data_IF_682422536355
#
_entry.id   IF_682422536355
#
_cell.length_a   1.000
_cell.length_b   1.000
_cell.length_c   1.000
_cell.angle_alpha   90.00
_cell.angle_beta   90.00
_cell.angle_gamma   90.00
#
_symmetry.space_group_name_H-M   'P 1'
#
loop_
_entity.id
_entity.type
_entity.pdbx_description
1 polymer ?
#
# COMPACT_ATOMS: atom_id res chain seq x y z
N UNK A 1 69.28 -16.19 84.72
CA UNK A 1 69.17 -16.03 83.07
C UNK A 1 67.65 -16.70 82.55
N UNK A 2 67.04 -17.82 83.58
CA UNK A 2 65.90 -17.79 82.86
C UNK A 2 64.43 -16.76 82.78
N UNK A 3 65.00 -16.04 84.00
CA UNK A 3 63.64 -14.66 84.30
C UNK A 3 63.60 -13.96 83.19
N UNK A 4 64.89 -13.77 82.78
CA UNK A 4 65.29 -12.44 81.38
C UNK A 4 64.63 -13.40 80.14
N UNK A 5 64.49 -14.47 80.03
CA UNK A 5 64.45 -15.08 78.62
C UNK A 5 63.38 -15.05 78.76
N UNK A 6 62.43 -15.60 79.79
CA UNK A 6 60.53 -15.75 79.66
C UNK A 6 60.33 -13.71 79.27
N UNK A 7 61.03 -12.64 80.12
CA UNK A 7 60.40 -11.62 79.55
C UNK A 7 60.69 -11.08 78.11
N UNK A 8 61.71 -11.91 77.29
CA UNK A 8 62.09 -11.87 75.52
C UNK A 8 60.86 -12.65 74.81
N UNK A 9 60.48 -13.69 75.70
CA UNK A 9 59.52 -14.11 74.80
C UNK A 9 58.12 -13.49 75.23
N UNK A 10 57.98 -13.04 76.54
CA UNK A 10 56.57 -12.29 76.19
C UNK A 10 56.73 -11.37 75.98
N UNK A 11 57.65 -10.27 75.33
CA UNK A 11 57.83 -8.98 74.60
C UNK A 11 57.71 -9.00 73.00
N UNK A 12 58.10 -10.39 72.90
CA UNK A 12 57.84 -10.93 71.29
C UNK A 12 56.82 -11.08 70.98
N UNK A 13 55.83 -12.22 71.67
CA UNK A 13 54.32 -12.20 72.08
C UNK A 13 53.33 -11.13 72.26
N UNK A 14 53.99 -10.00 72.89
CA UNK A 14 53.30 -8.97 73.14
C UNK A 14 52.86 -8.00 71.33
N UNK A 15 54.24 -8.02 71.19
CA UNK A 15 54.83 -7.13 69.94
C UNK A 15 54.12 -8.33 68.39
N UNK A 16 54.03 -9.14 68.52
CA UNK A 16 53.36 -9.95 67.50
C UNK A 16 51.86 -10.14 67.21
N UNK A 17 51.03 -9.88 68.74
CA UNK A 17 50.08 -9.71 69.01
C UNK A 17 49.35 -8.17 68.25
N UNK A 18 50.36 -7.16 68.39
CA UNK A 18 50.23 -5.69 68.07
C UNK A 18 50.15 -5.76 65.97
N UNK A 19 50.76 -6.62 65.63
CA UNK A 19 50.50 -6.70 64.63
C UNK A 19 49.88 -7.79 63.75
N UNK A 20 48.94 -8.63 64.71
CA UNK A 20 47.92 -9.28 63.89
C UNK A 20 46.47 -8.47 63.89
N UNK A 21 46.33 -7.00 64.11
CA UNK A 21 45.03 -6.36 64.56
C UNK A 21 45.22 -5.17 63.37
N UNK A 22 45.62 -5.65 62.59
CA UNK A 22 45.40 -4.23 61.20
C UNK A 22 44.43 -4.26 60.82
N UNK A 23 43.67 -2.83 61.03
CA UNK A 23 42.11 -2.60 60.77
C UNK A 23 42.37 -2.35 59.47
N UNK A 24 41.27 -2.56 58.78
CA UNK A 24 41.06 -2.86 57.17
C UNK A 24 40.98 -0.96 57.03
N UNK A 25 41.99 -0.61 56.17
CA UNK A 25 42.42 0.40 55.73
C UNK A 25 41.09 0.92 54.63
N UNK A 26 40.86 2.54 54.72
CA UNK A 26 40.24 2.95 53.41
C UNK A 26 40.60 2.66 52.62
N UNK A 27 41.33 1.90 52.10
CA UNK A 27 42.13 1.63 50.85
C UNK A 27 40.63 0.24 50.28
N UNK A 28 40.02 -0.58 51.00
CA UNK A 28 39.12 -1.50 51.54
C UNK A 28 37.96 -1.17 50.88
N UNK A 29 37.35 -0.16 51.28
CA UNK A 29 36.15 0.91 50.92
C UNK A 29 36.40 1.32 49.58
N UNK A 30 37.47 2.27 49.31
CA UNK A 30 37.63 2.44 48.05
C UNK A 30 37.57 1.71 46.98
N UNK A 31 38.44 0.43 46.90
CA UNK A 31 38.33 -0.90 46.26
C UNK A 31 36.86 -1.56 45.83
N UNK A 32 35.88 -1.33 47.15
CA UNK A 32 34.91 -1.79 46.66
C UNK A 32 34.04 -0.94 46.05
N UNK A 33 33.85 0.48 46.64
CA UNK A 33 33.36 1.23 45.76
C UNK A 33 33.39 1.48 43.96
N UNK A 34 34.95 0.81 43.53
CA UNK A 34 35.04 1.37 42.50
C UNK A 34 34.74 0.04 41.33
N UNK A 35 34.65 -1.35 42.29
CA UNK A 35 33.90 -2.79 41.60
C UNK A 35 32.32 -2.44 41.20
N UNK A 36 31.80 -1.85 42.53
CA UNK A 36 30.35 -1.45 42.28
C UNK A 36 29.82 -0.44 41.36
N UNK A 37 31.09 0.92 40.77
CA UNK A 37 30.94 1.64 39.59
C UNK A 37 31.33 1.01 38.81
N UNK A 38 32.15 -0.21 38.62
CA UNK A 38 32.16 -1.15 37.30
C UNK A 38 31.24 -1.73 36.63
N UNK A 39 30.73 -2.23 38.13
CA UNK A 39 29.45 -3.62 38.12
C UNK A 39 28.16 -3.06 37.15
N UNK A 40 27.88 -1.56 37.84
CA UNK A 40 27.19 -0.38 37.57
C UNK A 40 27.08 -0.08 35.98
N UNK A 41 28.30 0.41 35.64
CA UNK A 41 28.74 0.88 34.14
C UNK A 41 28.29 -0.28 33.28
N UNK A 42 28.65 -1.68 33.66
CA UNK A 42 28.51 -2.71 32.85
C UNK A 42 26.91 -2.67 32.85
N UNK A 43 26.09 -2.99 33.79
CA UNK A 43 24.79 -2.82 33.62
C UNK A 43 24.27 -1.86 33.09
N UNK A 44 24.39 -0.68 33.07
CA UNK A 44 24.35 0.54 32.14
C UNK A 44 24.33 -0.10 30.78
N UNK A 45 25.47 -0.31 30.42
CA UNK A 45 26.22 -0.66 28.86
C UNK A 45 25.12 -1.44 28.57
N UNK A 46 25.18 -2.72 29.25
CA UNK A 46 24.39 -3.66 28.76
C UNK A 46 22.58 -3.04 28.53
N UNK A 47 22.04 -2.39 29.45
CA UNK A 47 20.90 -1.63 29.26
C UNK A 47 20.86 -1.22 27.97
N UNK A 48 21.96 -0.42 27.59
CA UNK A 48 21.90 0.84 26.69
C UNK A 48 21.63 -0.01 25.49
N UNK A 49 22.70 -1.23 25.16
CA UNK A 49 22.74 -2.23 24.07
C UNK A 49 21.35 -2.93 23.89
N UNK A 50 20.70 -3.34 25.13
CA UNK A 50 19.83 -4.24 25.17
C UNK A 50 18.97 -3.22 24.35
N UNK A 51 18.37 -1.69 24.73
CA UNK A 51 17.71 -0.76 23.89
C UNK A 51 17.83 -0.45 22.54
N UNK A 52 18.73 -0.15 22.52
CA UNK A 52 19.22 0.44 20.79
C UNK A 52 18.58 -0.31 20.04
N UNK A 53 18.99 -1.50 19.59
CA UNK A 53 17.87 -2.86 18.51
C UNK A 53 16.21 -2.63 18.75
N UNK A 54 15.41 -1.89 19.93
CA UNK A 54 14.03 -2.21 20.31
C UNK A 54 13.61 -0.44 19.81
N UNK A 55 14.65 0.19 20.16
CA UNK A 55 14.42 2.07 19.78
C UNK A 55 14.30 2.05 18.29
N UNK A 56 15.54 1.15 17.14
CA UNK A 56 15.61 1.13 15.65
C UNK A 56 13.78 0.08 15.15
N UNK A 57 13.84 -1.11 16.18
CA UNK A 57 11.96 -1.69 15.24
C UNK A 57 11.55 -0.42 15.49
N UNK A 58 11.23 -0.11 16.95
CA UNK A 58 9.76 1.30 16.51
C UNK A 58 10.07 1.98 15.99
N UNK A 59 11.24 2.91 15.35
CA UNK A 59 11.66 3.81 14.25
C UNK A 59 10.91 2.75 13.04
N UNK A 60 11.26 1.59 12.67
CA UNK A 60 11.20 0.48 11.75
C UNK A 60 9.57 0.88 11.60
N UNK A 61 8.84 0.15 12.89
CA UNK A 61 7.54 0.40 13.11
C UNK A 61 6.65 1.24 12.49
N UNK A 62 7.26 2.53 13.09
CA UNK A 62 6.57 3.78 12.54
C UNK A 62 6.19 4.18 11.60
N UNK A 63 7.51 3.79 10.48
CA UNK A 63 7.47 3.72 9.08
C UNK A 63 6.98 2.88 8.32
N UNK A 64 6.84 1.70 8.83
CA UNK A 64 5.80 1.42 7.91
C UNK A 64 4.55 1.52 8.40
N UNK A 65 3.77 1.54 9.54
CA UNK A 65 2.84 2.70 9.37
C UNK A 65 2.41 3.70 8.98
N UNK A 66 3.53 4.81 8.86
CA UNK A 66 2.98 5.68 7.94
C UNK A 66 2.62 5.56 6.69
N UNK A 67 4.16 4.48 5.77
CA UNK A 67 3.61 4.20 4.25
C UNK A 67 2.26 3.14 4.19
N UNK A 68 2.36 2.51 5.28
CA UNK A 68 0.73 2.02 5.27
C UNK A 68 -0.78 3.03 5.10
N UNK A 69 -0.60 4.13 6.21
CA UNK A 69 -1.61 4.92 6.16
C UNK A 69 -1.39 5.57 4.89
N UNK A 70 -0.32 5.85 3.71
CA UNK A 70 -0.55 6.46 2.35
C UNK A 70 -0.75 5.51 1.60
N UNK A 71 -0.97 4.51 1.84
CA UNK A 71 -1.10 3.06 0.87
C UNK A 71 -2.58 3.04 1.00
N UNK A 72 -3.14 3.28 2.19
CA UNK A 72 -4.65 3.28 2.35
C UNK A 72 -5.37 4.40 1.90
N UNK A 73 -5.05 5.78 1.94
CA UNK A 73 -5.04 6.92 1.67
C UNK A 73 -5.76 6.68 -0.12
N UNK A 74 -4.63 5.92 -0.65
CA UNK A 74 -4.21 6.04 -2.14
C UNK A 74 -5.59 5.73 -2.52
N UNK A 75 -5.86 4.28 -2.17
CA UNK A 75 -6.43 3.50 -2.40
C UNK A 75 -8.42 3.83 -2.42
N UNK A 76 -8.07 4.36 -0.81
CA UNK A 76 -9.73 5.00 -0.66
C UNK A 76 -9.83 6.33 -2.01
N UNK A 77 -9.34 6.91 -2.66
CA UNK A 77 -9.37 7.75 -3.33
C UNK A 77 -9.40 7.05 -4.89
N UNK A 78 -8.53 5.72 -5.05
CA UNK A 78 -9.03 4.99 -6.50
C UNK A 78 -10.17 4.50 -6.03
N UNK A 79 -10.84 3.70 -5.09
CA UNK A 79 -12.12 3.27 -5.26
C UNK A 79 -13.36 3.99 -5.45
N UNK A 80 -12.94 5.56 -4.63
CA UNK A 80 -14.13 6.76 -5.48
C UNK A 80 -14.34 7.21 -6.74
N UNK A 81 -12.59 7.09 -7.30
CA UNK A 81 -13.03 7.37 -8.46
C UNK A 81 -13.27 6.33 -9.64
N UNK A 82 -13.02 5.04 -9.38
CA UNK A 82 -13.43 3.98 -9.96
C UNK A 82 -15.21 3.77 -9.94
N UNK A 83 -15.77 4.05 -8.42
CA UNK A 83 -17.01 4.00 -8.10
C UNK A 83 -17.85 5.04 -9.30
N UNK A 84 -17.41 6.47 -9.52
CA UNK A 84 -17.74 7.59 -10.08
C UNK A 84 -17.49 6.58 -11.81
N UNK A 85 -16.59 6.41 -12.03
CA UNK A 85 -16.80 5.54 -13.65
C UNK A 85 -17.48 4.54 -14.10
N UNK A 86 -17.65 3.75 -12.84
CA UNK A 86 -19.24 2.62 -12.88
C UNK A 86 -20.54 3.10 -12.76
N UNK A 87 -20.56 4.12 -12.33
CA UNK A 87 -21.78 5.02 -12.65
C UNK A 87 -22.18 5.58 -13.48
N UNK A 88 -20.81 6.56 -14.06
CA UNK A 88 -21.12 7.34 -15.30
C UNK A 88 -21.02 6.02 -16.22
N UNK A 89 -20.70 4.93 -16.46
CA UNK A 89 -20.65 3.71 -17.33
C UNK A 89 -21.36 3.34 -17.79
N UNK A 90 -22.37 3.16 -16.48
CA UNK A 90 -23.77 2.32 -16.90
C UNK A 90 -25.28 3.11 -17.21
N UNK A 91 -24.66 4.69 -16.87
CA UNK A 91 -25.87 5.91 -17.13
C UNK A 91 -25.51 6.02 -18.98
N UNK A 92 -23.99 5.46 -19.41
CA UNK A 92 -23.86 5.24 -20.72
C UNK A 92 -24.11 4.47 -21.41
N UNK A 93 -24.30 3.23 -21.22
CA UNK A 93 -25.07 1.55 -21.54
C UNK A 93 -26.16 1.74 -21.59
N UNK A 94 -27.33 2.36 -20.68
CA UNK A 94 -28.30 2.90 -20.68
C UNK A 94 -28.83 3.48 -22.23
N UNK A 95 -27.96 4.67 -21.95
CA UNK A 95 -28.26 5.36 -23.36
C UNK A 95 -27.98 4.98 -24.14
N UNK A 96 -26.77 4.31 -24.39
CA UNK A 96 -26.61 3.36 -26.00
C UNK A 96 -27.20 2.51 -26.34
N UNK A 97 -27.95 1.67 -24.95
CA UNK A 97 -29.04 0.91 -25.32
C UNK A 97 -30.29 0.93 -26.19
N UNK A 98 -30.31 2.51 -25.31
CA UNK A 98 -32.09 2.96 -26.17
C UNK A 98 -31.23 3.06 -27.66
N UNK A 99 -30.18 3.70 -27.95
CA UNK A 99 -29.80 4.67 -29.08
C UNK A 99 -29.95 3.16 -30.45
N UNK A 100 -29.04 2.11 -29.82
CA UNK A 100 -29.18 0.61 -30.12
C UNK A 100 -30.25 0.33 -30.90
N UNK A 101 -31.63 0.29 -29.98
CA UNK A 101 -32.77 -0.63 -29.70
C UNK A 101 -33.70 0.35 -31.07
N UNK A 102 -33.38 1.73 -31.00
CA UNK A 102 -33.55 3.15 -32.05
C UNK A 102 -33.36 2.15 -33.46
N UNK A 103 -31.73 2.46 -33.62
CA UNK A 103 -31.30 1.94 -34.96
C UNK A 103 -31.46 0.59 -35.41
N UNK A 104 -31.52 -0.26 -34.65
CA UNK A 104 -32.00 -1.58 -35.44
C UNK A 104 -33.51 -1.32 -35.50
N UNK A 105 -34.16 -1.22 -34.77
CA UNK A 105 -35.61 -0.47 -35.21
C UNK A 105 -35.40 0.00 -36.50
N UNK A 106 -35.07 1.13 -36.71
CA UNK A 106 -34.97 1.67 -37.90
C UNK A 106 -34.26 1.43 -39.17
N UNK A 107 -33.51 0.86 -38.59
CA UNK A 107 -32.98 -0.63 -39.85
C UNK A 107 -33.74 -1.45 -40.60
N UNK A 108 -34.33 -2.05 -39.22
CA UNK A 108 -35.20 -3.31 -40.05
C UNK A 108 -35.91 -2.59 -40.92
N UNK A 109 -37.03 -1.60 -39.71
CA UNK A 109 -38.32 -1.09 -41.16
C UNK A 109 -37.50 -0.31 -41.92
N UNK A 110 -36.33 0.07 -42.34
CA UNK A 110 -36.25 0.65 -43.88
C UNK A 110 -35.56 -0.01 -44.77
N UNK A 111 -35.19 -1.06 -43.98
CA UNK A 111 -34.85 -2.83 -45.02
C UNK A 111 -36.25 -3.04 -45.32
N UNK A 112 -36.80 -3.56 -44.42
CA UNK A 112 -37.97 -4.21 -45.04
C UNK A 112 -39.30 -3.92 -45.92
N UNK A 113 -39.33 -2.30 -45.46
CA UNK A 113 -40.10 -1.66 -46.27
C UNK A 113 -39.51 -0.46 -47.60
N UNK A 114 -38.15 -0.99 -47.68
CA UNK A 114 -37.62 -0.43 -48.82
C UNK A 114 -37.97 -1.19 -49.96
N UNK A 115 -38.51 -0.67 -51.21
CA UNK A 115 -38.48 -1.44 -52.12
C UNK A 115 -37.77 -0.93 -53.24
N UNK A 116 -36.83 -1.56 -53.75
CA UNK A 116 -35.98 -0.70 -54.59
C UNK A 116 -36.67 -0.89 -56.13
N UNK A 117 -37.79 -1.74 -56.32
CA UNK A 117 -38.58 -1.74 -57.35
C UNK A 117 -39.32 -0.41 -57.50
N UNK A 118 -39.95 0.12 -56.31
CA UNK A 118 -40.87 1.12 -56.71
C UNK A 118 -39.88 2.37 -56.68
N UNK A 119 -39.25 2.55 -56.07
CA UNK A 119 -38.02 3.51 -56.23
C UNK A 119 -37.29 3.89 -57.24
N UNK A 120 -37.01 2.74 -58.00
CA UNK A 120 -37.40 2.29 -59.53
C UNK A 120 -38.20 3.08 -60.79
N UNK A 121 -39.53 2.62 -59.71
CA UNK A 121 -40.70 3.01 -61.07
C UNK A 121 -41.23 4.61 -60.17
N UNK A 122 -40.59 5.14 -59.58
CA UNK A 122 -41.37 6.27 -59.05
C UNK A 122 -40.33 7.84 -59.45
N UNK A 123 -38.91 7.32 -59.87
CA UNK A 123 -37.90 8.41 -60.13
C UNK A 123 -38.12 8.90 -61.78
N UNK A 124 -38.08 9.87 -61.21
CA UNK A 124 -38.30 10.60 -62.98
C UNK A 124 -36.75 10.42 -64.17
N UNK A 125 -35.70 10.10 -63.21
CA UNK A 125 -34.27 10.04 -64.15
C UNK A 125 -33.31 8.97 -63.75
N UNK A 126 -32.41 8.00 -64.15
CA UNK A 126 -31.53 7.56 -63.78
C UNK A 126 -30.49 7.98 -62.60
N UNK A 127 -30.61 9.42 -62.93
CA UNK A 127 -29.61 10.61 -61.87
C UNK A 127 -30.66 10.02 -60.54
N UNK A 128 -31.15 10.58 -60.62
CA UNK A 128 -32.07 10.34 -59.36
C UNK A 128 -32.48 9.37 -58.97
N UNK A 129 -32.31 8.15 -58.92
CA UNK A 129 -32.30 6.62 -58.88
C UNK A 129 -31.22 6.65 -58.48
N UNK A 130 -29.74 7.04 -58.73
CA UNK A 130 -28.63 6.53 -57.97
C UNK A 130 -28.83 7.41 -56.78
N UNK A 131 -29.09 8.71 -57.20
CA UNK A 131 -28.78 9.50 -55.98
C UNK A 131 -29.42 9.32 -54.48
N UNK A 132 -30.83 8.65 -54.45
CA UNK A 132 -31.64 7.74 -53.93
C UNK A 132 -30.68 6.87 -53.59
N UNK A 133 -30.23 5.99 -54.22
CA UNK A 133 -29.57 4.85 -53.53
C UNK A 133 -28.78 5.07 -52.93
N UNK A 134 -27.90 5.79 -53.50
CA UNK A 134 -26.32 6.29 -53.06
C UNK A 134 -26.41 6.76 -51.31
N UNK A 135 -27.88 7.68 -50.61
CA UNK A 135 -28.52 8.27 -49.89
C UNK A 135 -29.03 6.30 -48.82
N UNK A 136 -29.76 6.10 -49.55
CA UNK A 136 -30.08 4.81 -48.54
C UNK A 136 -29.09 4.10 -48.07
N UNK A 137 -28.22 3.88 -49.15
CA UNK A 137 -26.57 3.05 -48.71
C UNK A 137 -25.88 4.05 -47.56
N UNK A 138 -25.89 5.24 -47.75
CA UNK A 138 -24.89 6.16 -46.81
C UNK A 138 -25.75 5.97 -45.43
N UNK A 139 -27.05 5.61 -45.02
CA UNK A 139 -27.49 6.01 -43.86
C UNK A 139 -27.36 4.47 -43.32
N UNK A 140 -27.54 3.62 -44.16
CA UNK A 140 -27.28 2.16 -43.63
C UNK A 140 -25.93 1.64 -43.55
N UNK A 141 -25.10 2.04 -44.15
CA UNK A 141 -23.70 2.15 -43.61
C UNK A 141 -23.37 3.05 -42.33
N UNK A 142 -23.82 4.10 -41.86
CA UNK A 142 -24.15 4.61 -40.91
C UNK A 142 -24.33 3.94 -39.81
N UNK A 143 -26.05 3.60 -40.16
CA UNK A 143 -26.82 2.96 -38.96
C UNK A 143 -25.44 1.43 -37.96
N UNK A 144 -25.16 0.70 -39.49
CA UNK A 144 -23.89 -0.35 -39.16
C UNK A 144 -22.70 0.35 -38.62
N UNK A 145 -22.47 1.39 -38.74
CA UNK A 145 -21.23 1.83 -37.72
C UNK A 145 -21.43 2.09 -36.24
N UNK A 146 -22.60 3.33 -35.91
CA UNK A 146 -23.44 2.85 -34.99
C UNK A 146 -23.62 1.26 -34.20
N UNK A 147 -24.16 0.98 -34.71
CA UNK A 147 -24.06 -0.69 -34.25
C UNK A 147 -22.85 -1.39 -33.43
N UNK A 148 -22.09 -0.82 -34.48
CA UNK A 148 -20.63 -1.98 -34.46
C UNK A 148 -19.93 -0.87 -32.85
N UNK A 149 -19.48 0.33 -33.19
CA UNK A 149 -19.00 1.03 -32.33
C UNK A 149 -19.95 0.86 -30.91
N UNK A 150 -21.01 0.98 -30.38
CA UNK A 150 -21.85 0.48 -29.18
C UNK A 150 -21.34 -1.15 -28.93
N UNK A 151 -21.66 -1.85 -29.79
CA UNK A 151 -21.32 -3.41 -29.57
C UNK A 151 -19.63 -3.59 -28.74
N UNK A 152 -18.56 -2.60 -29.24
CA UNK A 152 -17.54 -2.66 -28.94
C UNK A 152 -17.24 -2.07 -27.81
N UNK A 153 -17.72 -1.07 -27.51
CA UNK A 153 -18.19 -0.05 -26.24
C UNK A 153 -18.86 -1.14 -24.99
N UNK A 154 -19.39 -2.23 -25.36
CA UNK A 154 -20.63 -3.00 -24.17
C UNK A 154 -19.03 -3.93 -24.35
N UNK A 155 -18.47 -4.95 -25.00
CA UNK A 155 -17.34 -5.79 -25.16
C UNK A 155 -16.37 -4.95 -24.19
N UNK A 156 -15.91 -3.91 -24.17
CA UNK A 156 -14.84 -3.37 -23.44
C UNK A 156 -14.68 -2.76 -22.03
N UNK A 157 -16.24 -2.62 -21.70
CA UNK A 157 -16.70 -2.59 -20.49
C UNK A 157 -16.93 -3.63 -19.90
N UNK A 158 -17.37 -4.63 -20.23
CA UNK A 158 -17.43 -6.22 -19.83
C UNK A 158 -15.95 -6.95 -19.26
N UNK A 159 -15.11 -6.36 -20.47
CA UNK A 159 -13.78 -7.00 -19.85
C UNK A 159 -13.06 -5.47 -18.86
N UNK A 160 -13.28 -4.73 -18.75
CA UNK A 160 -12.95 -4.21 -17.08
C UNK A 160 -13.39 -4.22 -16.42
N UNK A 161 -14.25 -4.69 -16.35
CA UNK A 161 -15.32 -5.15 -15.14
C UNK A 161 -14.94 -6.57 -14.41
N UNK A 162 -14.30 -7.31 -15.33
CA UNK A 162 -13.14 -8.46 -14.79
C UNK A 162 -11.49 -8.21 -13.95
#
# INVERSE_FOLDING_TARGET
MKRLLILCIALIFIGGFFFLAVPKTSSDELADINKQINELTQALDMSIKATKPLESQLNSLRSQIDDIKKRVFVIEGDIIAKKKNIDEGYKNLERQEKILARTIRNFYIKSYYNSPLLTFLSAQSASEITQILAYQKAAADQDKAIITNIALTISDLETKKK
#
